data_IF_791366237176
#
_entry.id   IF_791366237176
#
_cell.length_a   1.000
_cell.length_b   1.000
_cell.length_c   1.000
_cell.angle_alpha   90.00
_cell.angle_beta   90.00
_cell.angle_gamma   90.00
#
_symmetry.space_group_name_H-M   'P 1'
#
loop_
_entity.id
_entity.type
_entity.pdbx_description
1 polymer ?
#
# COMPACT_ATOMS: atom_id res chain seq x y z
N UNK A 1 10.52 -33.90 4.53
CA UNK A 1 11.36 -32.30 4.35
C UNK A 1 10.30 -31.15 4.48
N UNK A 2 11.23 -30.82 5.68
CA UNK A 2 10.47 -29.61 6.56
C UNK A 2 11.58 -28.29 5.94
N UNK A 3 10.66 -27.63 4.74
CA UNK A 3 10.68 -26.28 4.64
C UNK A 3 9.32 -25.99 4.15
N UNK A 4 8.09 -25.38 4.41
CA UNK A 4 6.96 -25.21 4.10
C UNK A 4 5.91 -24.54 4.88
N UNK A 5 6.13 -23.71 5.58
CA UNK A 5 5.51 -23.26 6.63
C UNK A 5 6.00 -21.99 7.61
N UNK A 6 6.61 -20.82 7.57
CA UNK A 6 6.15 -19.57 7.52
C UNK A 6 6.71 -18.77 6.75
N UNK A 7 5.94 -18.39 6.06
CA UNK A 7 5.51 -16.96 5.58
C UNK A 7 5.14 -16.20 6.55
N UNK A 8 6.19 -15.28 7.12
CA UNK A 8 5.40 -14.09 8.30
C UNK A 8 4.39 -13.35 7.73
N UNK A 9 3.33 -13.66 8.39
CA UNK A 9 2.07 -12.80 7.66
C UNK A 9 2.49 -11.09 8.06
N UNK A 10 2.78 -10.32 6.98
CA UNK A 10 3.47 -8.97 7.44
C UNK A 10 2.14 -8.58 8.11
N UNK A 11 2.18 -8.10 9.05
CA UNK A 11 1.29 -7.59 10.42
C UNK A 11 0.42 -6.85 8.90
N UNK A 12 -1.25 -6.71 8.79
CA UNK A 12 -1.50 -5.80 7.83
C UNK A 12 -1.41 -4.32 8.19
N UNK A 13 -1.63 -4.19 9.71
CA UNK A 13 -1.06 -2.67 10.13
C UNK A 13 0.31 -1.85 10.09
N UNK A 14 1.39 -3.21 9.93
CA UNK A 14 2.48 -2.52 9.93
C UNK A 14 2.86 -2.21 8.23
N UNK A 15 2.06 -2.88 7.10
CA UNK A 15 1.72 -2.39 5.74
C UNK A 15 1.51 -0.86 5.42
N UNK A 16 0.26 -0.75 6.52
CA UNK A 16 -0.43 0.68 6.30
C UNK A 16 0.43 1.99 6.94
N UNK A 17 1.20 1.11 7.30
CA UNK A 17 1.39 2.78 8.48
C UNK A 17 2.97 3.50 8.27
N UNK A 18 2.90 4.56 7.73
CA UNK A 18 3.84 5.45 6.49
C UNK A 18 5.03 5.29 7.73
N UNK A 19 5.02 5.48 9.43
CA UNK A 19 6.44 5.49 9.19
C UNK A 19 7.39 3.97 9.45
N UNK A 20 6.33 3.13 9.13
CA UNK A 20 6.66 1.72 8.97
C UNK A 20 7.58 2.01 7.50
N UNK A 21 6.60 2.04 6.64
CA UNK A 21 7.09 2.08 5.40
C UNK A 21 8.01 3.41 5.11
N UNK A 22 8.25 3.92 5.28
CA UNK A 22 9.63 5.36 5.85
C UNK A 22 10.71 4.73 5.96
N UNK A 23 10.69 3.91 7.13
CA UNK A 23 12.02 3.24 7.31
C UNK A 23 12.32 1.67 6.59
N UNK A 24 11.98 1.54 5.58
CA UNK A 24 12.05 0.31 4.34
C UNK A 24 13.26 0.89 3.63
N UNK A 25 14.08 -0.31 3.06
CA UNK A 25 14.41 0.06 1.74
C UNK A 25 13.38 0.20 0.15
N UNK A 26 13.91 1.13 -0.59
CA UNK A 26 12.55 1.48 -1.34
C UNK A 26 12.04 0.21 -2.34
N UNK A 27 12.52 -0.26 -2.39
CA UNK A 27 12.13 -1.97 -3.34
C UNK A 27 11.30 -2.60 -2.36
N UNK A 28 11.68 -2.68 -0.98
CA UNK A 28 10.73 -3.57 0.06
C UNK A 28 9.14 -2.63 0.28
N UNK A 29 9.59 -1.19 0.21
CA UNK A 29 7.81 -0.55 0.63
C UNK A 29 7.09 -1.27 -1.06
N UNK A 30 8.05 -0.50 -2.26
CA UNK A 30 7.08 -1.07 -3.18
C UNK A 30 6.80 -2.05 -3.54
N UNK A 31 7.49 -3.81 -3.43
CA UNK A 31 6.90 -4.78 -2.97
C UNK A 31 5.54 -5.32 -1.88
N UNK A 32 5.62 -4.72 -0.83
CA UNK A 32 4.73 -4.54 0.62
C UNK A 32 3.47 -3.55 -0.24
N UNK A 33 3.67 -2.40 -1.02
CA UNK A 33 2.63 -1.52 -1.42
C UNK A 33 1.65 -2.32 -2.51
N UNK A 34 2.33 -3.00 -3.60
CA UNK A 34 1.97 -3.74 -4.61
C UNK A 34 1.08 -5.19 -3.83
N UNK A 35 1.27 -5.54 -2.67
CA UNK A 35 0.97 -6.82 -2.03
C UNK A 35 -0.87 -6.48 -1.41
N UNK A 36 -0.17 -5.45 -0.77
CA UNK A 36 -1.29 -4.87 -0.23
C UNK A 36 -3.02 -4.34 -1.05
N UNK A 37 -2.24 -3.41 -2.47
CA UNK A 37 -3.16 -2.88 -3.17
C UNK A 37 -3.66 -4.14 -3.79
N UNK A 38 -3.29 -5.40 -4.20
CA UNK A 38 -3.80 -6.50 -5.08
C UNK A 38 -5.08 -6.96 -3.94
N UNK A 39 -4.73 -7.24 -2.74
CA UNK A 39 -5.20 -7.64 -1.79
C UNK A 39 -6.72 -6.56 -1.31
N UNK A 40 -6.27 -5.31 -1.30
CA UNK A 40 -7.73 -4.37 -1.48
C UNK A 40 -8.05 -4.11 -2.13
N UNK A 41 -8.03 -4.99 -3.36
CA UNK A 41 -8.74 -5.09 -4.67
C UNK A 41 -8.44 -4.12 -5.87
N UNK A 42 -7.39 -3.69 -5.69
CA UNK A 42 -7.02 -2.61 -6.71
C UNK A 42 -6.49 -3.90 -8.21
N UNK A 43 -7.10 -3.66 -9.21
CA UNK A 43 -6.32 -4.93 -9.87
C UNK A 43 -5.58 -4.10 -11.22
N UNK A 44 -5.27 -4.40 -11.69
CA UNK A 44 -4.49 -3.65 -13.16
C UNK A 44 -3.66 -2.34 -12.48
N UNK A 45 -3.13 -2.43 -11.26
CA UNK A 45 -2.20 -1.19 -10.70
C UNK A 45 -1.04 -1.18 -11.77
N UNK A 46 -0.86 -0.56 -12.25
CA UNK A 46 0.13 0.00 -13.10
C UNK A 46 1.43 0.84 -12.01
N UNK A 47 2.71 0.38 -12.84
CA UNK A 47 3.52 1.16 -11.28
C UNK A 47 3.74 2.42 -11.29
N UNK A 48 3.45 3.23 -12.04
CA UNK A 48 2.47 5.02 -11.57
C UNK A 48 1.92 5.53 -10.38
N UNK A 49 0.58 4.24 -10.14
CA UNK A 49 0.15 4.35 -9.03
C UNK A 49 0.86 3.48 -7.73
N UNK A 50 1.48 2.56 -7.69
CA UNK A 50 2.62 2.42 -7.04
C UNK A 50 3.36 3.21 -6.31
N UNK A 51 3.70 3.91 -7.24
CA UNK A 51 4.89 5.13 -7.28
C UNK A 51 4.41 6.52 -6.34
N UNK A 52 3.05 6.66 -6.92
CA UNK A 52 2.06 7.87 -6.10
C UNK A 52 1.42 7.47 -4.46
N UNK A 53 1.65 6.26 -4.81
CA UNK A 53 1.17 6.16 -3.09
C UNK A 53 2.17 5.68 -2.11
N UNK A 54 3.48 5.21 -2.81
CA UNK A 54 4.45 5.53 -1.95
C UNK A 54 4.51 6.87 -1.63
N UNK A 55 4.84 7.13 -2.66
CA UNK A 55 5.10 9.31 -2.19
C UNK A 55 3.74 9.72 -1.24
N UNK A 56 2.66 9.36 -0.97
CA UNK A 56 1.92 9.73 -0.14
C UNK A 56 2.55 9.82 1.10
N UNK A 57 2.76 7.78 1.22
CA UNK A 57 3.30 7.45 2.55
C UNK A 57 4.56 8.52 3.45
N UNK A 58 5.74 8.72 2.20
CA UNK A 58 6.93 8.87 2.19
C UNK A 58 7.36 10.41 2.05
N UNK A 59 6.52 10.89 1.15
CA UNK A 59 6.54 12.50 1.19
C UNK A 59 5.19 13.29 1.06
N UNK A 60 4.77 13.20 2.71
CA UNK A 60 3.64 13.79 2.51
C UNK A 60 3.82 15.58 2.57
N UNK A 61 2.70 16.10 2.60
CA UNK A 61 2.51 17.55 2.44
C UNK A 61 1.30 18.40 2.63
N UNK A 62 0.34 17.08 2.54
CA UNK A 62 -0.87 17.16 2.62
C UNK A 62 -1.78 16.94 1.20
N UNK A 63 -1.12 16.12 0.50
CA UNK A 63 -1.70 15.30 -0.30
C UNK A 63 -3.74 15.00 0.05
N UNK A 64 -4.49 14.46 -1.50
CA UNK A 64 -5.77 14.40 -0.80
C UNK A 64 -5.93 12.73 -0.84
N UNK A 65 -4.75 12.19 -1.03
CA UNK A 65 -5.42 10.54 -1.09
C UNK A 65 -4.77 10.28 -3.05
N UNK A 66 -4.54 9.32 -3.71
CA UNK A 66 -4.64 9.22 -5.13
C UNK A 66 -5.55 7.60 -5.02
N UNK A 67 -5.77 8.51 -6.58
CA UNK A 67 -6.88 7.04 -7.26
C UNK A 67 -5.79 6.35 -7.75
N UNK A 68 -6.70 4.99 -8.16
CA UNK A 68 -6.08 3.70 -8.14
C UNK A 68 -7.04 2.69 -8.68
N UNK A 69 -6.82 1.89 -9.82
CA UNK A 69 -7.95 1.18 -10.36
C UNK A 69 -8.45 0.78 -9.09
N UNK A 70 -9.94 0.30 -9.40
CA UNK A 70 -10.58 0.04 -8.14
C UNK A 70 -11.02 0.92 -7.07
N UNK A 71 -10.28 1.99 -7.01
CA UNK A 71 -10.57 2.37 -5.35
C UNK A 71 -9.78 3.79 -5.21
N UNK A 72 -9.69 4.57 -4.47
CA UNK A 72 -8.85 5.90 -3.76
C UNK A 72 -7.86 4.61 -2.78
N UNK A 73 -6.95 5.06 -2.52
CA UNK A 73 -5.62 5.01 -1.15
C UNK A 73 -6.05 6.66 -0.76
N UNK A 74 -5.92 6.67 0.74
CA UNK A 74 -6.04 8.11 1.21
C UNK A 74 -4.68 7.81 3.05
N UNK A 75 -4.47 9.17 3.18
CA UNK A 75 -4.04 8.44 4.37
C UNK A 75 -4.24 9.77 5.77
N UNK A 76 -4.77 8.70 6.97
CA UNK A 76 -4.62 9.03 8.07
C UNK A 76 -4.73 8.75 8.98
N UNK A 77 -4.10 9.76 9.98
CA UNK A 77 -3.49 9.11 11.52
C UNK A 77 -1.93 8.12 10.92
N UNK A 78 -1.45 8.84 9.75
CA UNK A 78 -0.42 8.52 9.98
C UNK A 78 -0.83 6.90 9.34
N UNK A 79 -1.88 6.40 8.69
CA UNK A 79 -1.90 5.44 8.18
C UNK A 79 -2.48 5.51 6.97
N UNK A 80 -2.52 4.35 5.65
CA UNK A 80 -3.05 3.84 4.55
C UNK A 80 -3.65 3.11 4.87
N UNK A 81 -4.97 3.64 4.14
CA UNK A 81 -6.59 3.29 3.64
C UNK A 81 -6.66 3.06 2.57
N UNK A 82 -7.41 2.13 1.72
CA UNK A 82 -7.89 1.84 0.23
C UNK A 82 -9.52 1.88 0.38
N UNK A 83 -10.08 2.67 -0.46
CA UNK A 83 -11.80 3.13 -0.37
C UNK A 83 -12.26 2.50 -1.42
N UNK A 84 -12.56 1.83 -1.75
CA UNK A 84 -13.16 1.09 -2.93
C UNK A 84 -14.15 1.97 -3.26
N UNK A 85 -13.86 1.78 -4.88
CA UNK A 85 -15.26 2.54 -5.74
C UNK A 85 -16.35 1.61 -6.32
N UNK A 86 -17.42 2.25 -5.45
CA UNK A 86 -18.88 0.96 -5.62
C UNK A 86 -19.16 0.96 -6.87
N UNK A 87 -19.90 -0.29 -7.45
CA UNK A 87 -20.23 -0.99 -8.75
C UNK A 87 -20.63 0.21 -9.42
N UNK A 88 -20.11 0.38 -10.46
CA UNK A 88 -20.94 1.44 -11.51
C UNK A 88 -22.47 1.33 -11.95
#
# INVERSE_FOLDING_TARGET
>A
GLVGGLVDRVDPDLVTDCAHLLGLAPGLRRRLLVDWLAEAGASDVAATHVDAVERLATHWRGQKGVDVPGGRVVRRDGRLGFVARGPA
#
